data_IF_127036786607
#
_entry.id   IF_127036786607
#
_cell.length_a   1.000
_cell.length_b   1.000
_cell.length_c   1.000
_cell.angle_alpha   90.00
_cell.angle_beta   90.00
_cell.angle_gamma   90.00
#
_symmetry.space_group_name_H-M   'P 1'
#
loop_
_entity.id
_entity.type
_entity.pdbx_description
1 polymer ?
#
# COMPACT_ATOMS: atom_id res chain seq x y z
N UNK A 1 0.36 3.11 -14.11
CA UNK A 1 0.03 1.88 -12.93
C UNK A 1 -0.45 2.23 -12.16
N UNK A 2 -1.59 1.89 -11.34
CA UNK A 2 -2.67 2.24 -10.00
C UNK A 2 -2.37 1.53 -9.28
N UNK A 3 -1.63 1.93 -7.74
CA UNK A 3 -1.42 1.13 -6.80
C UNK A 3 -2.71 1.30 -5.65
N UNK A 4 -3.36 0.71 -5.34
CA UNK A 4 -4.03 0.57 -4.07
C UNK A 4 -3.51 0.34 -2.53
N UNK A 5 -3.53 1.08 -1.82
CA UNK A 5 -2.83 1.49 -0.28
C UNK A 5 -4.04 0.81 0.74
N UNK A 6 -4.08 -0.13 1.34
CA UNK A 6 -4.81 -0.49 2.43
C UNK A 6 -4.11 -0.57 3.60
N UNK A 7 -5.08 0.57 4.47
CA UNK A 7 -4.34 1.08 5.60
C UNK A 7 -3.29 2.40 5.55
N UNK A 8 -3.40 3.35 6.09
CA UNK A 8 -3.00 4.59 5.46
C UNK A 8 -2.45 5.14 7.14
N UNK A 9 -1.37 4.11 7.72
CA UNK A 9 -0.76 4.12 8.59
C UNK A 9 0.37 4.66 8.29
N UNK A 10 1.87 4.47 9.30
CA UNK A 10 3.11 5.31 9.08
C UNK A 10 3.27 4.47 7.78
N UNK A 11 3.31 2.90 7.59
CA UNK A 11 3.69 2.12 6.31
C UNK A 11 3.35 2.39 5.18
N UNK A 12 1.70 2.76 5.45
CA UNK A 12 0.82 2.40 4.12
C UNK A 12 1.19 4.21 4.01
N UNK A 13 1.11 4.93 4.63
CA UNK A 13 1.12 6.19 3.93
C UNK A 13 2.93 6.42 3.54
N UNK A 14 3.55 5.82 4.00
CA UNK A 14 4.96 5.95 3.16
C UNK A 14 4.78 4.89 1.87
N UNK A 15 4.30 3.69 1.54
CA UNK A 15 3.58 2.94 0.51
C UNK A 15 3.47 3.98 -0.70
N UNK A 16 2.10 4.72 -0.05
CA UNK A 16 1.30 5.81 -1.27
C UNK A 16 2.69 7.06 -1.38
N UNK A 17 2.78 7.38 -0.57
CA UNK A 17 4.38 8.36 -0.78
C UNK A 17 5.36 8.11 -2.00
N UNK A 18 5.93 6.81 -1.78
CA UNK A 18 6.73 6.10 -2.59
C UNK A 18 5.58 6.15 -4.30
N UNK A 19 4.48 5.46 -4.45
CA UNK A 19 3.99 5.28 -5.76
C UNK A 19 3.64 6.68 -5.95
N UNK A 20 3.17 7.30 -5.33
CA UNK A 20 2.91 8.58 -5.81
C UNK A 20 3.47 9.63 -6.48
N UNK A 21 4.88 9.94 -5.83
CA UNK A 21 5.90 10.31 -6.49
C UNK A 21 6.83 10.02 -7.44
N UNK A 22 6.55 8.90 -7.98
CA UNK A 22 7.11 8.14 -9.14
C UNK A 22 6.09 8.26 -10.38
N UNK A 23 4.85 9.09 -10.26
CA UNK A 23 4.04 9.51 -10.74
C UNK A 23 2.79 8.23 -10.90
N UNK A 24 2.69 7.63 -10.26
CA UNK A 24 1.44 6.54 -10.27
C UNK A 24 0.00 6.70 -9.85
N UNK A 25 -0.67 6.45 -9.98
CA UNK A 25 -2.00 6.70 -9.49
C UNK A 25 -2.36 5.90 -8.30
N UNK A 26 -2.68 6.48 -7.09
CA UNK A 26 -2.58 6.06 -5.76
C UNK A 26 -3.89 6.20 -5.22
N UNK A 27 -4.74 4.97 -4.99
CA UNK A 27 -5.82 4.64 -4.27
C UNK A 27 -5.73 4.57 -2.46
N UNK A 28 -5.89 4.99 -2.01
CA UNK A 28 -5.85 4.68 -0.51
C UNK A 28 -7.22 4.58 0.24
N UNK A 29 -7.04 3.74 1.07
CA UNK A 29 -7.86 3.27 1.92
C UNK A 29 -7.82 2.96 3.45
N UNK A 30 -8.56 3.48 4.60
CA UNK A 30 -8.52 3.39 5.77
C UNK A 30 -9.92 3.75 6.23
N UNK A 31 -10.19 3.26 7.38
CA UNK A 31 -11.57 3.28 7.91
C UNK A 31 -11.45 4.53 8.80
N UNK A 32 -9.99 4.67 9.46
CA UNK A 32 -9.65 5.61 10.84
C UNK A 32 -9.42 6.55 9.87
N UNK A 33 -10.37 8.16 10.80
CA UNK A 33 -10.29 9.14 9.86
C UNK A 33 -8.52 9.97 10.30
N UNK A 34 -8.29 9.37 11.43
CA UNK A 34 -6.31 9.99 12.14
C UNK A 34 -5.18 9.39 10.85
N UNK A 35 -5.76 8.02 10.35
CA UNK A 35 -4.51 7.61 9.33
C UNK A 35 -4.77 8.32 8.16
N UNK A 36 -5.95 9.15 7.75
CA UNK A 36 -6.22 9.79 6.90
C UNK A 36 -4.97 11.47 6.85
N UNK A 37 -5.35 11.94 8.16
CA UNK A 37 -4.90 13.19 8.73
C UNK A 37 -3.34 12.96 8.61
N UNK A 38 -2.82 11.43 9.12
CA UNK A 38 -1.18 10.97 8.98
C UNK A 38 -0.78 11.14 7.59
N UNK A 39 -1.50 10.84 7.06
CA UNK A 39 -1.24 10.65 5.22
C UNK A 39 -0.78 11.99 4.86
N UNK A 40 -1.65 13.20 4.97
CA UNK A 40 -1.10 14.48 4.75
C UNK A 40 0.23 14.63 4.59
N UNK A 41 1.07 14.40 5.80
CA UNK A 41 1.92 14.67 6.77
C UNK A 41 3.32 13.85 6.11
N UNK A 42 3.11 12.62 6.20
CA UNK A 42 3.78 11.92 5.51
C UNK A 42 4.24 12.32 3.91
N UNK A 43 3.23 12.49 3.45
CA UNK A 43 3.21 13.03 1.80
C UNK A 43 4.01 14.42 1.87
N UNK A 44 3.73 15.37 2.69
CA UNK A 44 4.48 16.67 3.02
C UNK A 44 5.70 16.28 3.12
N UNK A 45 6.21 15.34 4.01
CA UNK A 45 7.72 14.92 4.55
C UNK A 45 8.05 14.49 3.11
N UNK A 46 7.80 13.31 2.50
CA UNK A 46 8.52 12.59 1.59
C UNK A 46 8.47 13.82 0.28
N UNK A 47 7.78 14.56 -0.47
CA UNK A 47 7.59 15.51 -1.20
C UNK A 47 9.05 16.27 -1.17
N UNK A 48 9.33 16.96 0.26
CA UNK A 48 10.46 17.46 0.59
C UNK A 48 12.07 16.71 1.29
N UNK A 49 11.73 15.41 0.54
CA UNK A 49 12.89 14.49 1.60
C UNK A 49 13.57 13.75 0.07
N UNK A 50 12.61 13.27 -0.60
CA UNK A 50 12.56 12.01 -1.79
C UNK A 50 13.39 12.95 -2.96
N UNK A 51 12.90 13.78 -3.10
CA UNK A 51 13.86 14.74 -4.29
C UNK A 51 15.39 15.12 -4.05
N UNK A 52 15.90 15.08 -2.72
CA UNK A 52 17.02 15.03 -2.42
C UNK A 52 18.18 13.45 -2.27
N UNK A 53 17.29 12.77 -2.61
CA UNK A 53 17.48 11.16 -3.10
C UNK A 53 18.69 11.16 -4.51
N UNK A 54 18.03 11.86 -5.36
CA UNK A 54 18.51 11.82 -6.88
C UNK A 54 19.30 13.05 -7.61
N UNK A 55 19.50 12.60 -8.38
CA UNK A 55 21.14 13.81 -9.27
C UNK A 55 19.82 13.96 -10.12
N UNK A 56 19.04 13.47 -10.04
CA UNK A 56 17.86 13.86 -11.72
C UNK A 56 16.46 14.14 -11.01
N UNK A 57 15.88 14.52 -11.48
CA UNK A 57 14.40 15.09 -11.25
C UNK A 57 13.49 13.97 -11.25
N UNK A 58 12.43 14.04 -10.09
CA UNK A 58 11.04 12.78 -10.25
C UNK A 58 10.55 13.25 -11.01
N UNK A 59 9.91 12.02 -11.81
CA UNK A 59 8.62 12.16 -12.46
C UNK A 59 7.31 13.05 -12.02
N UNK A 60 6.45 13.64 -13.17
CA UNK A 60 5.63 14.20 -11.89
C UNK A 60 4.78 13.51 -11.30
N UNK A 61 4.20 14.12 -10.09
CA UNK A 61 3.13 13.58 -9.04
C UNK A 61 2.29 13.29 -9.87
N UNK A 62 2.21 11.78 -9.50
CA UNK A 62 0.82 10.90 -9.79
C UNK A 62 -0.36 11.60 -9.10
N UNK A 63 -1.97 10.92 -9.06
CA UNK A 63 -2.66 11.08 -8.82
C UNK A 63 -3.46 10.32 -8.09
N UNK A 64 -3.39 11.34 -6.39
CA UNK A 64 -4.07 10.28 -5.29
C UNK A 64 -5.71 10.74 -5.13
N UNK A 65 -5.78 9.37 -4.81
CA UNK A 65 -7.36 9.23 -4.57
C UNK A 65 -7.74 8.86 -3.03
N UNK A 66 -8.56 9.36 -2.40
CA UNK A 66 -9.30 8.71 -1.57
C UNK A 66 -10.01 8.37 -1.37
N UNK A 67 -10.13 6.75 -1.10
CA UNK A 67 -11.19 5.61 -1.23
C UNK A 67 -12.28 5.76 -0.62
N UNK A 68 -13.67 6.26 -0.59
CA UNK A 68 -14.83 5.99 0.27
C UNK A 68 -14.70 3.98 0.81
N UNK A 69 -14.25 3.30 0.62
CA UNK A 69 -14.34 2.04 0.84
C UNK A 69 -13.51 1.13 -0.02
N UNK A 70 -13.00 0.11 0.72
CA UNK A 70 -12.11 -1.11 0.41
C UNK A 70 -12.28 -1.44 -1.16
N UNK A 71 -13.62 -2.08 -1.50
CA UNK A 71 -13.89 -2.42 -3.34
C UNK A 71 -13.68 -1.37 -3.91
N UNK A 72 -14.05 0.08 -3.96
CA UNK A 72 -13.97 1.11 -5.07
C UNK A 72 -12.19 1.44 -4.85
N UNK A 73 -11.32 0.95 -3.89
CA UNK A 73 -9.87 1.53 -3.83
C UNK A 73 -9.07 0.70 -4.29
N UNK A 74 -9.36 -0.74 -4.59
CA UNK A 74 -9.14 -2.28 -5.39
C UNK A 74 -9.25 -2.73 -6.48
N UNK A 75 -10.93 -1.86 -6.62
CA UNK A 75 -11.65 -2.65 -8.45
C UNK A 75 -10.21 -2.52 -9.43
N UNK A 76 -9.52 -1.10 -10.05
CA UNK A 76 -8.69 -1.81 -11.28
C UNK A 76 -7.44 -1.12 -10.80
N UNK A 77 -7.04 -1.86 -9.54
CA UNK A 77 -5.88 -1.68 -8.99
C UNK A 77 -4.86 -2.83 -10.28
N UNK A 78 -3.65 -2.32 -10.44
CA UNK A 78 -2.59 -2.76 -11.01
C UNK A 78 -1.60 -3.60 -9.96
N UNK A 79 -1.97 -2.99 -8.41
CA UNK A 79 -0.78 -3.40 -7.50
C UNK A 79 -1.70 -2.94 -6.32
N UNK A 80 -1.79 -3.93 -5.22
CA UNK A 80 -2.59 -3.78 -4.36
C UNK A 80 -1.77 -3.89 -2.87
N UNK A 81 -0.99 -3.09 -2.09
CA UNK A 81 -0.02 -3.15 -0.61
C UNK A 81 -1.27 -2.77 0.43
N UNK A 82 -1.06 -4.01 1.39
CA UNK A 82 -1.94 -4.16 2.41
C UNK A 82 -0.62 -3.74 3.38
N UNK A 83 -1.12 -2.54 4.10
CA UNK A 83 -0.44 -2.29 5.59
C UNK A 83 -1.10 -1.91 6.51
N UNK A 84 -2.10 -3.21 6.62
CA UNK A 84 -3.01 -3.25 8.18
C UNK A 84 -1.99 -3.50 9.44
N UNK A 85 -2.54 -2.97 10.40
CA UNK A 85 -2.05 -3.89 11.66
C UNK A 85 -1.40 -5.22 11.48
N UNK A 86 -0.46 -5.42 12.58
CA UNK A 86 -0.16 -6.37 12.80
C UNK A 86 -0.82 -7.74 13.24
N UNK A 87 -2.12 -8.21 12.93
CA UNK A 87 -3.05 -9.15 13.54
C UNK A 87 -3.00 -10.32 12.33
N UNK A 88 -2.50 -10.94 12.35
CA UNK A 88 -2.85 -12.16 11.82
C UNK A 88 -4.23 -12.45 11.27
N UNK A 89 -5.35 -12.34 11.70
CA UNK A 89 -7.04 -12.37 11.45
C UNK A 89 -7.50 -11.12 10.51
N UNK A 90 -7.29 -9.88 11.39
CA UNK A 90 -7.43 -8.87 10.17
C UNK A 90 -6.99 -8.96 8.91
N UNK A 91 -5.39 -9.31 8.93
CA UNK A 91 -4.69 -9.08 7.54
C UNK A 91 -5.71 -10.26 6.38
N UNK A 92 -5.76 -11.57 6.78
CA UNK A 92 -6.21 -12.51 6.19
C UNK A 92 -7.83 -12.47 5.70
N UNK A 93 -8.61 -11.58 6.68
CA UNK A 93 -9.86 -11.06 6.22
C UNK A 93 -9.92 -9.62 5.81
N UNK A 94 -9.17 -8.91 5.57
CA UNK A 94 -8.87 -7.43 4.86
C UNK A 94 -8.36 -8.03 3.02
N UNK A 95 -7.16 -9.10 3.39
CA UNK A 95 -7.13 -9.78 2.31
C UNK A 95 -7.75 -10.67 1.36
N UNK A 96 -8.86 -11.77 1.97
CA UNK A 96 -10.08 -11.73 1.46
C UNK A 96 -10.69 -11.13 0.63
N UNK A 97 -11.18 -10.01 1.41
CA UNK A 97 -12.03 -8.54 0.88
C UNK A 97 -11.40 -8.28 -0.25
N UNK A 98 -9.87 -7.90 -0.23
CA UNK A 98 -9.41 -7.49 -1.48
C UNK A 98 -9.26 -8.38 -2.61
N UNK A 99 -9.11 -9.95 -2.29
CA UNK A 99 -8.97 -10.65 -3.83
C UNK A 99 -10.74 -10.62 -4.21
N UNK A 100 -11.56 -10.38 -3.38
CA UNK A 100 -13.04 -10.69 -4.15
C UNK A 100 -13.24 -8.82 -4.79
N UNK A 101 -12.77 -8.06 -4.38
CA UNK A 101 -12.94 -6.54 -5.05
C UNK A 101 -12.22 -6.20 -6.16
N UNK A 102 -11.04 -7.01 -5.96
CA UNK A 102 -9.86 -6.97 -6.82
C UNK A 102 -9.85 -7.22 -8.25
N UNK A 103 -9.50 -7.33 -9.27
CA UNK A 103 -8.86 -8.03 -10.67
C UNK A 103 -8.54 -9.54 -10.02
N UNK A 104 -8.86 -10.13 -11.16
CA UNK A 104 -8.31 -11.58 -10.48
C UNK A 104 -6.75 -11.86 -10.73
N UNK A 105 -6.07 -10.66 -11.56
CA UNK A 105 -4.34 -11.33 -12.08
C UNK A 105 -3.84 -9.85 -11.23
N UNK A 106 -4.62 -8.84 -10.54
CA UNK A 106 -3.61 -8.06 -9.37
C UNK A 106 -3.22 -8.48 -8.30
N UNK A 107 -1.44 -8.50 -7.72
CA UNK A 107 -0.75 -9.14 -6.83
C UNK A 107 -1.53 -8.12 -6.02
N UNK A 108 -1.30 -8.68 -4.37
CA UNK A 108 -1.91 -8.76 -3.01
C UNK A 108 -0.46 -8.88 -1.88
N UNK A 109 0.14 -7.90 -2.05
CA UNK A 109 1.81 -7.68 -1.27
C UNK A 109 1.10 -7.12 0.09
N UNK A 110 1.28 -7.90 1.10
CA UNK A 110 1.53 -7.42 2.62
C UNK A 110 2.81 -6.65 3.02
N UNK A 111 2.98 -6.29 3.84
CA UNK A 111 3.97 -5.25 4.64
C UNK A 111 3.88 -5.72 5.70
N UNK A 112 3.58 -7.34 6.41
CA UNK A 112 3.82 -7.65 7.63
C UNK A 112 5.62 -7.85 7.69
N UNK A 113 6.04 -7.93 8.59
CA UNK A 113 7.25 -7.96 9.08
C UNK A 113 7.51 -9.45 9.83
N UNK A 114 6.38 -9.96 10.59
CA UNK A 114 6.66 -11.27 11.46
C UNK A 114 5.60 -12.57 10.45
N UNK A 115 5.02 -12.14 9.42
CA UNK A 115 4.62 -13.24 9.17
C UNK A 115 4.62 -14.22 7.92
N UNK A 116 5.39 -15.27 8.08
CA UNK A 116 5.15 -16.08 6.82
C UNK A 116 4.08 -16.09 5.93
N UNK A 117 4.77 -15.85 4.02
CA UNK A 117 3.55 -15.65 3.11
C UNK A 117 2.62 -17.39 3.43
N UNK A 118 3.33 -18.25 3.97
CA UNK A 118 2.13 -19.51 3.88
C UNK A 118 1.29 -19.65 4.76
N UNK A 119 1.35 -18.54 5.87
CA UNK A 119 0.44 -18.45 6.88
C UNK A 119 -0.55 -17.49 6.99
N UNK A 120 -0.18 -16.06 6.29
CA UNK A 120 -0.69 -15.12 5.21
C UNK A 120 -1.85 -15.98 4.34
N UNK A 121 -1.76 -16.75 3.52
CA UNK A 121 -1.83 -17.43 2.64
C UNK A 121 -2.83 -19.24 3.19
N UNK A 122 -2.42 -19.16 4.42
CA UNK A 122 -3.33 -20.42 4.96
C UNK A 122 -4.81 -20.19 4.46
N UNK A 123 -5.11 -21.12 3.81
CA UNK A 123 -7.06 -21.67 3.55
C UNK A 123 -7.44 -20.47 2.65
N UNK A 124 -6.51 -19.93 1.72
CA UNK A 124 -6.82 -18.83 1.06
C UNK A 124 -6.54 -19.28 -0.46
N UNK A 125 -7.99 -18.66 -0.75
CA UNK A 125 -8.32 -19.51 -2.87
C UNK A 125 -7.62 -18.20 -3.25
N UNK A 126 -7.12 -17.66 -2.98
CA UNK A 126 -6.17 -16.53 -3.88
C UNK A 126 -4.55 -16.12 -3.39
N UNK A 127 -3.91 -17.64 -2.83
CA UNK A 127 -2.76 -17.59 -2.11
C UNK A 127 -1.52 -17.58 -3.50
N UNK A 128 -1.82 -17.87 -4.66
CA UNK A 128 -1.16 -17.48 -5.94
C UNK A 128 -1.02 -16.26 -6.48
N UNK A 129 -1.55 -15.26 -5.42
CA UNK A 129 -1.52 -13.95 -5.66
C UNK A 129 -1.13 -12.86 -4.82
N UNK A 130 -0.79 -13.69 -3.27
CA UNK A 130 -0.55 -13.09 -2.12
C UNK A 130 1.14 -13.41 -1.95
N UNK A 131 1.96 -12.31 -1.45
CA UNK A 131 3.05 -12.11 -1.25
C UNK A 131 3.96 -11.04 -0.25
N UNK A 132 4.76 -11.05 0.42
CA UNK A 132 5.41 -10.35 1.30
C UNK A 132 5.98 -9.42 0.61
N UNK A 133 6.35 -8.14 0.79
CA UNK A 133 6.39 -6.95 0.64
C UNK A 133 7.13 -6.21 1.44
N UNK A 134 7.64 -6.23 2.16
CA UNK A 134 8.30 -6.07 3.55
C UNK A 134 9.38 -4.94 3.43
N UNK A 135 8.90 -2.85 3.64
CA UNK A 135 9.48 -2.29 3.38
C UNK A 135 10.15 -1.77 4.55
N UNK A 136 11.68 -1.44 4.33
CA UNK A 136 12.12 -0.54 5.83
C UNK A 136 11.37 0.82 5.65
N UNK A 137 11.59 1.30 7.03
CA UNK A 137 11.09 2.17 7.49
C UNK A 137 11.82 3.57 7.67
N UNK A 138 11.92 4.88 6.61
CA UNK A 138 10.75 5.30 5.52
C UNK A 138 10.79 4.95 4.67
N UNK A 139 9.55 4.49 3.85
CA UNK A 139 9.51 3.62 2.95
C UNK A 139 10.12 4.68 1.50
N UNK A 140 9.75 5.17 1.76
CA UNK A 140 9.81 6.31 0.81
C UNK A 140 11.07 6.78 0.65
N UNK A 141 12.02 6.34 1.49
CA UNK A 141 13.59 6.71 1.17
C UNK A 141 14.29 5.74 1.47
N UNK A 142 14.22 4.25 1.79
CA UNK A 142 14.97 3.27 1.89
C UNK A 142 14.81 2.18 0.91
N UNK A 143 15.19 1.69 0.01
CA UNK A 143 15.14 1.69 -1.37
C UNK A 143 15.04 -0.36 -1.02
N UNK A 144 15.60 -1.00 -0.03
CA UNK A 144 15.66 -2.20 0.09
C UNK A 144 13.86 -2.56 0.48
N UNK A 145 13.26 -3.89 0.03
CA UNK A 145 12.02 -4.60 -0.11
C UNK A 145 12.07 -5.47 0.19
#
# INVERSE_FOLDING_TARGET
MKAAIVGAGVIGGGWAARFLLHGCTVAVFDPSETARAGLEATLAAARRSLPKLYDAPLPDEGRLISALDLETAVADADWIQESVSEDLDLKRRVHAAVAKGSRPDAPIASSTSGFRPSVLAAESAHADRLLVCHPFNPVYLLPLV
#
